data_IF_119850673618
#
_entry.id   IF_119850673618
#
_cell.length_a   1.000
_cell.length_b   1.000
_cell.length_c   1.000
_cell.angle_alpha   90.00
_cell.angle_beta   90.00
_cell.angle_gamma   90.00
#
_symmetry.space_group_name_H-M   'P 1'
#
loop_
_entity.id
_entity.type
_entity.pdbx_description
1 polymer ?
#
# COMPACT_ATOMS: atom_id res chain seq x y z
N UNK A 1 19.90 21.89 -8.61
CA UNK A 1 19.17 21.50 -7.14
C UNK A 1 18.05 20.75 -8.06
N UNK A 2 17.71 19.75 -7.67
CA UNK A 2 16.73 19.14 -8.38
C UNK A 2 15.50 19.48 -7.48
N UNK A 3 14.99 20.50 -7.77
CA UNK A 3 13.66 20.52 -6.94
C UNK A 3 12.64 19.48 -6.87
N UNK A 4 12.57 19.18 -5.44
CA UNK A 4 11.55 17.69 -5.13
C UNK A 4 10.13 18.33 -6.09
N UNK A 5 9.68 17.78 -6.74
CA UNK A 5 8.70 17.76 -7.32
C UNK A 5 7.19 17.11 -6.20
N UNK A 6 6.72 18.07 -5.57
CA UNK A 6 5.67 17.09 -4.57
C UNK A 6 4.63 16.69 -5.88
N UNK A 7 3.96 15.87 -4.81
CA UNK A 7 2.93 14.88 -5.73
C UNK A 7 1.88 15.74 -6.04
N UNK A 8 1.50 15.86 -7.10
CA UNK A 8 0.51 17.07 -7.58
C UNK A 8 -0.86 15.88 -7.32
N UNK A 9 -1.49 16.22 -6.57
CA UNK A 9 -2.46 14.96 -6.73
C UNK A 9 -3.32 15.48 -7.97
N UNK A 10 -4.25 14.51 -8.61
CA UNK A 10 -4.73 14.52 -9.99
C UNK A 10 -5.88 15.70 -9.60
N UNK A 11 -6.36 16.63 -10.14
CA UNK A 11 -7.12 17.98 -10.02
C UNK A 11 -8.60 17.03 -9.87
N UNK A 12 -8.79 16.13 -10.76
CA UNK A 12 -10.08 15.05 -10.57
C UNK A 12 -9.65 13.77 -11.04
N UNK A 13 -9.83 13.31 -9.56
CA UNK A 13 -9.60 11.46 -9.22
C UNK A 13 -10.73 10.84 -9.94
N UNK A 14 -12.00 11.10 -9.66
CA UNK A 14 -13.27 10.29 -10.77
C UNK A 14 -13.17 10.55 -11.75
N UNK A 15 -12.35 11.08 -12.29
CA UNK A 15 -12.63 11.60 -14.07
C UNK A 15 -11.33 10.59 -14.37
N UNK A 16 -10.00 10.48 -13.75
CA UNK A 16 -8.65 9.81 -14.29
C UNK A 16 -9.45 8.37 -13.73
N UNK A 17 -9.68 7.85 -12.86
CA UNK A 17 -10.35 6.32 -12.70
C UNK A 17 -11.36 5.61 -13.37
N UNK A 18 -12.00 6.68 -13.80
CA UNK A 18 -13.37 6.61 -14.70
C UNK A 18 -12.20 6.18 -16.45
N UNK A 19 -11.78 6.90 -16.47
CA UNK A 19 -10.68 6.45 -17.74
C UNK A 19 -10.07 5.41 -17.71
N UNK A 20 -9.93 5.07 -16.65
CA UNK A 20 -8.81 3.89 -16.42
C UNK A 20 -9.82 2.69 -16.58
N UNK A 21 -10.63 3.24 -16.25
CA UNK A 21 -12.18 2.06 -16.40
C UNK A 21 -12.57 1.69 -17.60
N UNK A 22 -12.41 2.18 -18.22
CA UNK A 22 -12.78 2.01 -20.09
C UNK A 22 -11.68 1.36 -20.36
N UNK A 23 -10.12 1.54 -20.05
CA UNK A 23 -9.39 1.02 -20.89
C UNK A 23 -9.30 -0.69 -20.18
N UNK A 24 -9.98 -0.62 -18.93
CA UNK A 24 -10.30 -2.21 -18.36
C UNK A 24 -11.83 -2.99 -18.73
N UNK A 25 -12.55 -2.05 -19.24
CA UNK A 25 -13.63 -2.64 -19.64
C UNK A 25 -13.10 -2.94 -21.13
N UNK A 26 -12.33 -2.79 -21.62
CA UNK A 26 -12.14 -3.00 -22.93
C UNK A 26 -11.71 -4.46 -23.36
N UNK A 27 -10.72 -5.02 -21.87
CA UNK A 27 -10.51 -6.06 -21.60
C UNK A 27 -11.16 -6.94 -20.56
N UNK A 28 -12.83 -6.61 -20.39
CA UNK A 28 -13.95 -7.53 -19.01
C UNK A 28 -13.39 -8.89 -19.11
N UNK A 29 -13.72 -9.72 -20.36
CA UNK A 29 -13.35 -11.18 -20.37
C UNK A 29 -11.82 -11.43 -19.23
N UNK A 30 -11.12 -11.27 -19.66
CA UNK A 30 -9.47 -11.21 -19.07
C UNK A 30 -9.62 -10.78 -17.92
N UNK A 31 -9.90 -9.75 -17.43
CA UNK A 31 -10.26 -9.73 -15.61
C UNK A 31 -11.16 -10.15 -15.55
N UNK A 32 -12.17 -10.67 -15.55
CA UNK A 32 -13.28 -11.27 -15.71
C UNK A 32 -12.46 -13.16 -14.71
N UNK A 33 -11.53 -13.43 -15.91
CA UNK A 33 -10.86 -14.46 -15.49
C UNK A 33 -9.97 -14.29 -14.61
N UNK A 34 -9.20 -13.40 -14.53
CA UNK A 34 -8.18 -13.05 -13.30
C UNK A 34 -8.82 -13.51 -12.01
N UNK A 35 -10.55 -12.53 -11.98
CA UNK A 35 -11.38 -12.77 -10.67
C UNK A 35 -11.57 -13.92 -10.24
N UNK A 36 -11.83 -14.75 -11.64
CA UNK A 36 -12.30 -16.09 -10.88
C UNK A 36 -10.95 -16.98 -10.04
N UNK A 37 -9.99 -16.56 -11.25
CA UNK A 37 -8.80 -17.65 -10.38
C UNK A 37 -8.38 -17.11 -9.33
N UNK A 38 -8.32 -15.58 -8.96
CA UNK A 38 -7.88 -15.46 -7.94
C UNK A 38 -9.03 -15.74 -6.62
N UNK A 39 -10.56 -15.66 -7.03
CA UNK A 39 -11.76 -16.35 -6.01
C UNK A 39 -11.31 -18.11 -6.04
N UNK A 40 -10.64 -19.09 -6.95
CA UNK A 40 -10.44 -19.72 -6.46
C UNK A 40 -9.72 -20.23 -5.39
N UNK A 41 -8.02 -19.37 -5.71
CA UNK A 41 -6.90 -19.80 -4.88
C UNK A 41 -7.10 -19.02 -3.55
N UNK A 42 -8.28 -17.79 -3.48
CA UNK A 42 -8.14 -17.46 -1.88
C UNK A 42 -9.21 -18.51 -1.49
N UNK A 43 -10.86 -19.20 -2.04
CA UNK A 43 -11.57 -20.25 -1.86
C UNK A 43 -10.44 -21.11 -1.22
N UNK A 44 -9.21 -22.05 -2.04
CA UNK A 44 -8.53 -22.72 -1.24
C UNK A 44 -7.87 -22.67 -0.16
N UNK A 45 -7.29 -21.40 -0.07
CA UNK A 45 -6.94 -20.90 1.66
C UNK A 45 -7.71 -21.06 2.81
N UNK A 46 -8.56 -20.39 2.39
CA UNK A 46 -9.99 -20.81 3.44
C UNK A 46 -10.66 -21.84 3.83
N UNK A 47 -10.80 -22.52 2.81
CA UNK A 47 -11.22 -23.64 2.75
C UNK A 47 -9.99 -24.75 3.72
N UNK A 48 -9.31 -24.79 3.14
CA UNK A 48 -8.11 -25.48 3.86
C UNK A 48 -7.50 -25.39 5.21
N UNK A 49 -7.52 -23.62 5.61
CA UNK A 49 -7.67 -23.54 7.48
C UNK A 49 -8.67 -24.17 7.98
N UNK A 50 -10.21 -24.15 7.38
CA UNK A 50 -11.48 -25.01 8.14
C UNK A 50 -11.39 -26.39 7.85
N UNK A 51 -10.62 -27.12 7.04
CA UNK A 51 -10.77 -28.26 6.80
C UNK A 51 -9.32 -28.97 7.94
N UNK A 52 -8.85 -28.37 8.80
CA UNK A 52 -7.91 -28.29 10.00
C UNK A 52 -8.66 -28.81 10.75
N UNK A 53 -9.55 -28.69 11.11
CA UNK A 53 -10.77 -28.80 12.38
C UNK A 53 -10.77 -30.33 12.22
N UNK A 54 -11.83 -30.82 11.11
CA UNK A 54 -12.28 -31.77 11.29
C UNK A 54 -10.72 -32.83 10.87
N UNK A 55 -9.74 -32.88 10.43
CA UNK A 55 -8.90 -33.79 10.14
C UNK A 55 -8.43 -33.90 11.40
N UNK A 56 -8.34 -33.09 12.28
CA UNK A 56 -7.59 -33.13 14.16
C UNK A 56 -8.87 -34.21 14.26
N UNK A 57 -9.70 -33.64 14.51
CA UNK A 57 -10.60 -34.56 15.42
C UNK A 57 -11.57 -35.53 15.13
N UNK A 58 -11.57 -35.64 13.28
CA UNK A 58 -11.65 -37.00 12.54
C UNK A 58 -10.73 -38.18 12.47
N UNK A 59 -9.30 -37.69 12.14
CA UNK A 59 -8.41 -38.75 12.07
C UNK A 59 -7.20 -38.58 12.89
N UNK A 60 -6.83 -37.80 13.51
CA UNK A 60 -5.85 -37.78 14.29
C UNK A 60 -6.14 -38.46 15.55
N UNK A 61 -6.99 -37.66 15.95
CA UNK A 61 -7.59 -38.17 17.67
C UNK A 61 -7.94 -38.87 18.04
N UNK A 62 -8.27 -40.07 16.84
CA UNK A 62 -8.96 -41.22 16.97
C UNK A 62 -7.94 -42.38 16.43
N UNK A 63 -6.83 -41.95 15.80
CA UNK A 63 -5.53 -42.42 15.16
C UNK A 63 -5.81 -42.85 13.86
N UNK A 64 -6.71 -42.69 13.19
CA UNK A 64 -7.17 -43.45 11.85
C UNK A 64 -6.40 -43.10 10.91
N UNK A 65 -5.01 -43.58 10.57
CA UNK A 65 -3.56 -43.31 9.66
C UNK A 65 -4.32 -43.53 8.18
N UNK A 66 -5.39 -44.55 7.62
CA UNK A 66 -5.96 -44.58 6.39
C UNK A 66 -6.49 -43.23 5.75
N UNK A 67 -7.45 -42.86 7.21
CA UNK A 67 -8.30 -41.72 6.76
C UNK A 67 -7.52 -40.23 7.02
N UNK A 68 -6.78 -40.10 7.55
CA UNK A 68 -5.50 -39.01 7.37
C UNK A 68 -5.11 -38.70 6.19
N UNK A 69 -4.44 -39.79 5.96
CA UNK A 69 -3.80 -40.13 4.40
C UNK A 69 -4.62 -39.38 3.04
N UNK A 70 -5.73 -39.97 3.75
CA UNK A 70 -6.86 -39.34 2.16
C UNK A 70 -7.11 -38.26 2.21
N UNK A 71 -7.56 -37.70 3.80
CA UNK A 71 -7.30 -36.35 3.66
C UNK A 71 -6.27 -35.05 3.51
N UNK A 72 -5.07 -35.94 3.94
CA UNK A 72 -4.05 -34.83 3.43
C UNK A 72 -3.60 -34.81 2.15
N UNK A 73 -3.97 -35.79 1.42
CA UNK A 73 -3.90 -36.06 0.21
C UNK A 73 -4.94 -34.92 -0.87
N UNK A 74 -6.15 -35.12 -0.41
CA UNK A 74 -7.26 -34.47 -0.69
C UNK A 74 -6.82 -32.89 -0.77
N UNK A 75 -6.93 -32.67 0.68
CA UNK A 75 -5.95 -31.11 0.76
C UNK A 75 -5.01 -30.84 0.08
N UNK A 76 -3.53 -31.64 -0.55
CA UNK A 76 -2.82 -31.09 -1.28
C UNK A 76 -3.36 -31.01 -2.60
N UNK A 77 -4.07 -31.96 -3.09
CA UNK A 77 -4.99 -31.86 -4.53
C UNK A 77 -5.41 -30.09 -4.55
N UNK A 78 -6.33 -30.22 -3.21
CA UNK A 78 -7.09 -28.66 -3.40
C UNK A 78 -5.76 -27.45 -3.47
N UNK A 79 -4.84 -27.36 -2.55
CA UNK A 79 -3.85 -26.63 -2.47
C UNK A 79 -2.83 -26.53 -3.49
N UNK A 80 -2.83 -27.76 -4.49
CA UNK A 80 -2.19 -27.86 -5.73
C UNK A 80 -3.30 -26.76 -6.82
N UNK A 81 -4.58 -27.18 -7.15
CA UNK A 81 -5.15 -26.46 -7.34
C UNK A 81 -5.00 -24.57 -7.31
N UNK A 82 -4.89 -24.45 -5.75
CA UNK A 82 -5.07 -23.18 -5.41
C UNK A 82 -3.58 -22.58 -6.03
N UNK A 83 -2.54 -23.21 -6.20
CA UNK A 83 -1.36 -22.67 -6.42
C UNK A 83 -1.24 -22.27 -8.03
N UNK A 84 -2.08 -23.28 -8.71
CA UNK A 84 -1.69 -23.60 -10.16
C UNK A 84 -2.63 -22.09 -10.41
N UNK A 85 -3.99 -21.92 -10.33
CA UNK A 85 -4.88 -20.62 -10.19
C UNK A 85 -3.95 -19.29 -9.63
N UNK A 86 -2.96 -19.47 -8.54
CA UNK A 86 -2.00 -18.36 -8.37
C UNK A 86 -1.12 -17.96 -9.77
N UNK A 87 -0.65 -18.92 -9.99
CA UNK A 87 0.44 -18.79 -11.39
C UNK A 87 -0.33 -18.67 -12.34
N UNK A 88 -1.66 -19.17 -12.87
CA UNK A 88 -2.40 -18.66 -14.12
C UNK A 88 -2.98 -16.76 -13.80
N UNK A 89 -3.47 -16.76 -13.09
CA UNK A 89 -3.67 -15.37 -12.81
C UNK A 89 -2.58 -14.15 -12.62
N UNK A 90 -1.78 -14.35 -11.99
CA UNK A 90 -0.30 -13.74 -12.43
C UNK A 90 -0.03 -13.68 -13.25
N UNK A 91 0.12 -14.46 -14.54
CA UNK A 91 0.47 -15.00 -15.92
C UNK A 91 -0.39 -13.59 -16.44
N UNK A 92 -1.74 -14.25 -16.73
CA UNK A 92 -3.08 -13.30 -16.98
C UNK A 92 -2.63 -12.15 -16.88
N UNK A 93 -2.78 -11.73 -15.41
CA UNK A 93 -2.67 -10.14 -15.09
C UNK A 93 -1.76 -9.53 -15.80
N UNK A 94 -0.61 -10.39 -15.88
CA UNK A 94 0.55 -9.41 -16.50
C UNK A 94 0.81 -9.27 -18.21
N UNK A 95 -0.12 -10.35 -18.56
CA UNK A 95 -0.03 -10.49 -20.10
C UNK A 95 -1.69 -9.31 -20.35
N UNK A 96 -2.36 -9.52 -19.78
CA UNK A 96 -3.46 -8.18 -19.64
C UNK A 96 -3.15 -6.81 -19.53
N UNK A 97 -2.38 -6.53 -18.42
CA UNK A 97 -1.98 -4.93 -18.32
C UNK A 97 -0.91 -4.60 -19.15
N UNK A 98 -0.37 -5.37 -19.81
CA UNK A 98 1.01 -5.38 -21.10
C UNK A 98 0.07 -4.91 -22.33
N UNK A 99 -0.87 -5.50 -22.45
CA UNK A 99 -2.03 -5.07 -23.78
C UNK A 99 -2.70 -3.62 -23.22
N UNK A 100 -3.07 -3.10 -22.43
CA UNK A 100 -3.90 -2.59 -21.95
C UNK A 100 -2.61 -0.88 -21.76
N UNK A 101 -1.53 -1.38 -21.12
CA UNK A 101 -0.25 -0.72 -21.67
C UNK A 101 -0.14 0.06 -22.75
N UNK A 102 0.22 -0.92 -23.79
CA UNK A 102 0.03 -0.92 -24.95
C UNK A 102 -0.90 0.07 -25.63
N UNK A 103 -1.79 0.03 -25.32
CA UNK A 103 -3.47 1.45 -25.89
C UNK A 103 -2.76 2.38 -25.25
N UNK A 104 -2.35 2.87 -23.65
CA UNK A 104 -2.30 3.83 -23.39
C UNK A 104 -1.02 4.28 -23.82
N UNK A 105 0.08 3.93 -24.10
CA UNK A 105 1.38 4.07 -25.08
C UNK A 105 0.99 4.90 -25.98
N UNK A 106 0.19 3.81 -26.80
CA UNK A 106 -0.38 4.14 -28.53
C UNK A 106 -1.51 5.59 -28.01
N UNK A 107 -2.48 5.53 -27.10
CA UNK A 107 -3.55 6.54 -27.19
C UNK A 107 -2.56 8.14 -26.61
N UNK A 108 -1.69 8.10 -25.77
CA UNK A 108 -0.64 8.77 -25.33
C UNK A 108 0.25 9.44 -26.28
N UNK A 109 0.56 8.92 -27.38
CA UNK A 109 1.16 9.07 -28.58
C UNK A 109 0.65 10.07 -30.24
N UNK A 110 -0.59 9.43 -30.14
CA UNK A 110 -1.19 9.88 -31.21
C UNK A 110 -1.74 11.01 -30.31
N UNK A 111 -2.20 11.79 -28.53
CA UNK A 111 -2.51 12.99 -28.52
C UNK A 111 -1.45 14.17 -28.61
N UNK A 112 -0.28 13.40 -28.23
CA UNK A 112 0.85 13.89 -27.95
C UNK A 112 1.42 14.73 -29.67
N UNK A 113 0.95 13.97 -30.58
CA UNK A 113 1.01 14.43 -31.75
C UNK A 113 0.71 15.55 -32.56
N UNK A 114 -0.40 15.53 -31.33
CA UNK A 114 -1.53 16.58 -31.85
C UNK A 114 -1.87 18.05 -31.17
N UNK A 115 -0.72 18.10 -30.64
CA UNK A 115 -0.61 19.20 -29.59
C UNK A 115 0.06 19.93 -30.08
N UNK A 116 -0.27 21.80 -29.82
CA UNK A 116 0.51 22.97 -30.79
C UNK A 116 1.65 23.14 -30.19
N UNK A 117 2.68 23.26 -30.96
CA UNK A 117 4.04 23.86 -30.53
C UNK A 117 4.31 24.73 -29.41
N UNK A 118 3.51 25.24 -28.88
CA UNK A 118 3.43 26.46 -28.15
C UNK A 118 3.31 25.18 -26.61
N UNK A 119 2.93 24.30 -26.60
CA UNK A 119 3.05 23.28 -25.74
C UNK A 119 4.45 22.09 -25.46
N UNK A 120 4.97 22.35 -26.56
CA UNK A 120 6.29 21.89 -26.46
C UNK A 120 7.37 22.74 -26.20
N UNK A 121 7.47 24.26 -26.30
CA UNK A 121 8.17 25.30 -25.62
C UNK A 121 7.79 25.45 -24.43
N UNK A 122 7.25 24.96 -24.02
CA UNK A 122 6.26 25.42 -22.29
C UNK A 122 7.18 24.17 -21.57
N UNK A 123 7.11 23.03 -21.96
CA UNK A 123 7.32 21.68 -21.17
C UNK A 123 8.87 20.98 -21.84
N UNK A 124 9.90 20.68 -20.85
CA UNK A 124 10.62 20.38 -21.23
C UNK A 124 10.91 18.76 -21.91
N UNK A 125 11.58 17.97 -22.94
CA UNK A 125 11.84 16.48 -23.53
C UNK A 125 11.86 15.23 -22.83
N UNK A 126 12.38 16.11 -21.60
CA UNK A 126 12.78 14.97 -20.00
C UNK A 126 11.28 14.86 -19.42
N UNK A 127 10.53 16.17 -19.82
CA UNK A 127 9.16 15.51 -18.40
C UNK A 127 8.26 15.09 -19.26
N UNK A 128 8.53 15.23 -20.56
CA UNK A 128 7.36 14.61 -21.86
C UNK A 128 7.92 13.13 -21.46
N UNK A 129 9.02 12.95 -21.67
CA UNK A 129 9.54 11.56 -21.67
C UNK A 129 9.32 10.55 -20.60
N UNK A 130 9.25 11.57 -19.30
CA UNK A 130 8.89 11.24 -17.52
C UNK A 130 7.59 10.33 -18.48
N UNK A 131 6.38 10.89 -18.68
CA UNK A 131 4.69 10.67 -18.73
C UNK A 131 5.15 9.47 -19.61
N UNK A 132 6.06 9.32 -20.70
CA UNK A 132 5.56 8.00 -21.48
C UNK A 132 6.17 6.63 -20.61
N UNK A 133 7.50 7.12 -19.81
CA UNK A 133 8.12 5.77 -19.39
C UNK A 133 7.91 5.49 -17.31
N UNK A 134 7.60 6.77 -16.63
CA UNK A 134 7.58 6.60 -15.52
C UNK A 134 6.09 6.34 -15.03
N UNK A 135 5.58 7.69 -15.72
CA UNK A 135 3.57 7.64 -15.25
C UNK A 135 3.39 6.56 -15.76
N UNK A 136 3.30 5.37 -17.06
CA UNK A 136 2.80 4.70 -17.68
C UNK A 136 3.34 3.20 -17.12
N UNK A 137 4.82 2.98 -16.37
CA UNK A 137 5.05 2.63 -15.72
C UNK A 137 4.71 1.94 -14.36
N UNK A 138 3.99 3.00 -13.87
CA UNK A 138 3.40 3.77 -12.35
C UNK A 138 1.61 2.81 -12.54
N UNK A 139 1.55 3.12 -13.82
CA UNK A 139 -0.40 2.69 -13.71
C UNK A 139 0.18 1.14 -14.06
N UNK A 140 1.30 0.69 -14.91
CA UNK A 140 1.11 -0.86 -14.83
C UNK A 140 1.23 -1.63 -13.85
N UNK A 141 2.00 -0.88 -12.63
CA UNK A 141 2.47 -1.52 -11.79
C UNK A 141 1.38 -1.32 -10.52
N UNK A 142 0.99 -0.73 -11.22
CA UNK A 142 -0.58 -0.24 -10.15
C UNK A 142 -2.18 -1.24 -10.29
N UNK A 143 -1.80 -1.45 -11.95
CA UNK A 143 -2.54 -2.39 -12.19
C UNK A 143 -2.18 -3.91 -11.95
N UNK A 144 -1.05 -4.69 -12.01
CA UNK A 144 -0.25 -5.83 -11.87
C UNK A 144 -0.74 -6.19 -10.47
N UNK A 145 -0.46 -5.23 -9.36
CA UNK A 145 -0.46 -5.59 -7.74
C UNK A 145 -1.66 -5.11 -7.14
N UNK A 146 -2.55 -4.05 -7.81
CA UNK A 146 -3.74 -3.52 -7.03
C UNK A 146 -5.21 -4.40 -7.41
N UNK A 147 -4.80 -5.03 -8.33
CA UNK A 147 -6.20 -5.46 -9.03
C UNK A 147 -6.47 -6.51 -8.29
N UNK A 148 -5.59 -7.96 -8.39
CA UNK A 148 -5.57 -8.99 -7.30
C UNK A 148 -5.81 -8.82 -6.43
N UNK A 149 -5.10 -8.16 -5.93
CA UNK A 149 -4.79 -8.06 -4.03
C UNK A 149 -6.09 -7.33 -3.63
N UNK A 150 -6.64 -6.61 -4.08
CA UNK A 150 -8.20 -6.03 -3.70
C UNK A 150 -9.09 -7.04 -3.59
N UNK A 151 -9.33 -8.22 -4.67
CA UNK A 151 -10.07 -9.21 -4.77
C UNK A 151 -9.90 -10.00 -3.93
N UNK A 152 -8.52 -10.32 -3.97
CA UNK A 152 -7.77 -11.18 -2.88
C UNK A 152 -8.20 -10.71 -1.10
N UNK A 153 -8.27 -9.77 -1.10
CA UNK A 153 -8.05 -9.22 0.24
C UNK A 153 -9.54 -9.07 0.88
N UNK A 154 -10.75 -8.74 -0.02
CA UNK A 154 -11.93 -8.52 0.12
C UNK A 154 -12.44 -10.32 0.39
N UNK A 155 -12.11 -10.98 -0.93
CA UNK A 155 -12.47 -12.59 -0.27
C UNK A 155 -11.99 -12.95 0.97
N UNK A 156 -10.67 -12.99 1.12
CA UNK A 156 -10.21 -13.28 2.62
C UNK A 156 -11.26 -12.55 3.72
N UNK A 157 -10.94 -11.35 3.68
CA UNK A 157 -11.64 -10.57 4.73
C UNK A 157 -13.45 -11.14 5.03
N UNK A 158 -13.93 -11.06 4.00
CA UNK A 158 -15.70 -11.70 4.05
C UNK A 158 -15.85 -13.74 4.44
N UNK A 159 -14.86 -13.79 3.54
CA UNK A 159 -14.33 -15.28 3.37
C UNK A 159 -14.12 -15.67 4.95
N UNK A 160 -13.32 -15.25 5.75
CA UNK A 160 -12.77 -15.57 7.23
C UNK A 160 -13.92 -15.32 8.19
N UNK A 161 -14.65 -13.74 8.14
CA UNK A 161 -15.68 -13.69 8.49
C UNK A 161 -16.47 -14.61 8.79
N UNK A 162 -17.13 -14.94 7.50
CA UNK A 162 -18.40 -15.69 7.30
C UNK A 162 -17.89 -17.21 7.90
N UNK A 163 -16.58 -17.87 7.56
CA UNK A 163 -16.57 -19.07 8.37
C UNK A 163 -16.20 -18.52 9.79
N UNK A 164 -15.73 -17.65 10.53
CA UNK A 164 -15.76 -17.44 12.14
C UNK A 164 -17.16 -17.48 12.15
N UNK A 165 -18.32 -17.29 12.21
CA UNK A 165 -19.73 -17.02 12.18
C UNK A 165 -20.13 -18.69 12.46
N UNK A 166 -19.70 -19.11 10.99
CA UNK A 166 -19.98 -21.07 11.16
C UNK A 166 -19.53 -21.74 12.30
N UNK A 167 -18.47 -21.38 12.14
CA UNK A 167 -17.64 -22.37 13.09
C UNK A 167 -18.10 -21.85 15.00
N UNK A 168 -18.38 -20.45 15.22
CA UNK A 168 -18.65 -20.42 16.50
C UNK A 168 -19.14 -18.68 16.73
N UNK A 169 -20.44 -18.36 16.74
CA UNK A 169 -21.05 -17.49 17.17
C UNK A 169 -20.63 -16.45 17.93
N UNK A 170 -20.43 -17.53 19.02
CA UNK A 170 -19.72 -16.77 20.49
C UNK A 170 -18.24 -16.45 20.53
N UNK A 171 -17.03 -16.92 19.80
CA UNK A 171 -15.84 -17.00 19.65
C UNK A 171 -15.86 -15.26 18.75
N UNK A 172 -16.03 -15.35 17.37
CA UNK A 172 -16.67 -14.25 16.12
C UNK A 172 -17.10 -13.13 16.85
N UNK A 173 -17.93 -13.05 18.15
CA UNK A 173 -18.97 -11.98 18.96
C UNK A 173 -17.22 -11.60 19.83
N UNK A 174 -16.49 -12.16 20.13
CA UNK A 174 -15.26 -11.85 20.83
C UNK A 174 -14.27 -10.97 19.93
N UNK A 175 -13.97 -11.73 19.14
CA UNK A 175 -12.75 -11.07 18.20
C UNK A 175 -13.25 -9.89 17.25
N UNK A 176 -14.67 -9.45 16.96
CA UNK A 176 -15.53 -8.57 16.16
C UNK A 176 -15.11 -7.23 17.51
N UNK A 177 -15.71 -7.67 19.42
CA UNK A 177 -15.43 -6.72 19.87
C UNK A 177 -13.50 -6.47 20.27
N UNK A 178 -13.31 -7.10 20.29
CA UNK A 178 -11.59 -7.22 20.06
C UNK A 178 -11.03 -6.53 18.88
N UNK A 179 -12.12 -6.42 17.60
CA UNK A 179 -11.03 -5.48 16.58
C UNK A 179 -11.73 -4.08 16.70
N UNK A 180 -12.81 -3.71 17.35
CA UNK A 180 -13.32 -2.33 17.46
C UNK A 180 -11.90 -1.66 18.64
N UNK A 181 -11.67 -2.83 19.49
CA UNK A 181 -11.02 -1.64 20.76
C UNK A 181 -9.70 -1.66 20.36
N UNK A 182 -9.12 -2.66 19.02
CA UNK A 182 -7.99 -2.26 18.46
C UNK A 182 -8.16 -0.68 17.63
N UNK A 183 -9.16 -1.18 16.48
CA UNK A 183 -9.97 -0.31 15.84
C UNK A 183 -9.59 1.63 16.48
N UNK A 184 -10.17 1.43 17.74
CA UNK A 184 -10.08 2.78 18.80
C UNK A 184 -9.01 3.04 19.19
N UNK A 185 -7.80 2.03 19.60
CA UNK A 185 -6.61 2.37 19.75
C UNK A 185 -5.80 2.48 19.03
N UNK A 186 -5.73 2.20 17.64
CA UNK A 186 -4.86 2.63 16.24
C UNK A 186 -5.42 3.85 16.22
N UNK A 187 -6.93 3.94 16.33
CA UNK A 187 -7.12 5.67 15.70
C UNK A 187 -6.81 6.87 16.96
N UNK A 188 -6.54 6.18 18.05
CA UNK A 188 -6.55 7.35 19.22
C UNK A 188 -4.58 7.35 19.13
N UNK A 189 -3.80 6.36 18.78
CA UNK A 189 -2.66 6.52 18.78
C UNK A 189 -2.12 7.30 17.32
N UNK A 190 -2.84 7.17 16.15
CA UNK A 190 -2.63 8.07 15.24
C UNK A 190 -2.86 9.23 14.95
N UNK A 191 -3.60 9.77 15.80
CA UNK A 191 -4.50 10.68 15.59
C UNK A 191 -3.02 11.98 16.77
N UNK A 192 -2.71 11.29 17.46
CA UNK A 192 -1.47 11.62 18.34
C UNK A 192 -0.05 11.53 17.65
N UNK A 193 0.11 10.56 17.27
CA UNK A 193 1.13 10.65 16.25
C UNK A 193 1.37 11.65 15.20
N UNK A 194 0.48 11.34 14.34
CA UNK A 194 0.03 13.01 13.20
C UNK A 194 0.26 14.11 14.42
N UNK A 195 -0.06 14.73 15.15
CA UNK A 195 -0.04 15.74 15.88
C UNK A 195 1.80 16.13 16.04
N UNK A 196 2.26 15.04 16.36
CA UNK A 196 3.30 15.72 16.70
C UNK A 196 4.29 14.89 15.39
N UNK A 197 3.92 14.30 14.30
CA UNK A 197 4.76 14.35 13.48
C UNK A 197 4.72 15.44 12.31
N UNK A 198 3.53 16.53 12.55
CA UNK A 198 3.41 17.78 11.90
C UNK A 198 4.38 19.01 12.97
N UNK A 199 4.45 18.74 13.92
CA UNK A 199 5.19 19.78 14.58
C UNK A 199 6.75 19.11 14.80
N UNK A 200 6.99 18.46 14.88
CA UNK A 200 8.63 17.97 14.02
C UNK A 200 8.56 18.40 12.90
N UNK A 201 7.88 18.43 11.56
CA UNK A 201 7.83 18.69 10.51
C UNK A 201 8.18 20.41 10.52
N UNK A 202 7.37 20.70 11.28
CA UNK A 202 7.79 22.44 11.77
C UNK A 202 8.77 22.71 11.80
N UNK A 203 9.14 22.21 13.23
CA UNK A 203 10.61 22.38 13.87
C UNK A 203 11.79 22.19 12.40
N UNK A 204 11.92 20.93 11.66
CA UNK A 204 12.77 20.65 10.68
C UNK A 204 12.45 22.12 9.78
N UNK A 205 11.31 22.30 9.28
CA UNK A 205 11.80 23.72 8.30
C UNK A 205 12.26 24.72 8.81
N UNK A 206 11.97 24.88 10.12
CA UNK A 206 12.62 26.05 11.03
C UNK A 206 14.16 26.03 10.77
N UNK A 207 14.77 24.81 11.49
CA UNK A 207 16.11 24.58 11.38
C UNK A 207 16.83 24.54 9.63
N UNK A 208 16.22 24.39 8.60
CA UNK A 208 16.43 24.22 7.17
C UNK A 208 16.57 25.71 6.81
N UNK A 209 15.75 26.68 7.23
CA UNK A 209 15.59 28.19 6.99
C UNK A 209 16.46 28.48 7.75
N UNK A 210 16.88 28.49 8.40
CA UNK A 210 17.85 28.81 9.43
C UNK A 210 19.66 28.85 8.91
N UNK A 211 19.70 27.34 8.48
CA UNK A 211 20.86 27.21 8.12
C UNK A 211 20.93 27.73 6.26
N UNK A 212 19.38 27.78 5.98
CA UNK A 212 19.77 28.20 3.80
C UNK A 212 20.35 30.09 4.21
N UNK A 213 19.20 30.66 5.33
CA UNK A 213 19.78 31.96 6.36
C UNK A 213 21.38 32.22 6.28
N UNK A 214 21.59 31.67 7.19
CA UNK A 214 23.16 31.50 7.80
C UNK A 214 24.13 31.18 6.08
N UNK A 215 23.46 29.85 5.61
CA UNK A 215 24.83 29.81 4.12
C UNK A 215 24.78 30.57 3.27
N UNK A 216 23.62 31.62 3.04
CA UNK A 216 23.57 32.62 2.15
C UNK A 216 24.06 34.11 2.74
N UNK A 217 23.93 34.13 4.04
CA UNK A 217 24.61 35.49 4.88
C UNK A 217 26.12 35.26 5.50
N UNK A 218 26.60 33.88 5.43
CA UNK A 218 27.94 33.89 5.73
C UNK A 218 29.24 34.35 5.86
N UNK A 219 29.20 35.69 5.18
CA UNK A 219 30.16 36.58 4.95
C UNK A 219 29.72 37.94 5.46
N UNK A 220 28.37 37.96 5.81
CA UNK A 220 27.83 38.96 7.21
C UNK A 220 28.04 38.74 7.91
N UNK A 221 28.12 37.39 8.73
CA UNK A 221 27.98 36.83 9.77
C UNK A 221 29.49 36.97 9.84
N UNK A 222 30.80 36.67 9.39
CA UNK A 222 31.88 36.68 9.91
C UNK A 222 32.67 38.25 10.32
N UNK A 223 31.36 38.81 9.33
CA UNK A 223 32.34 40.48 9.47
C UNK A 223 31.58 41.09 11.24
N UNK A 224 30.59 40.90 11.05
CA UNK A 224 30.26 41.09 12.70
C UNK A 224 30.35 39.88 13.71
N UNK A 225 30.82 39.55 13.81
CA UNK A 225 31.20 37.83 14.64
C UNK A 225 30.44 37.55 15.26
N UNK A 226 29.22 37.09 15.04
CA UNK A 226 27.75 36.77 15.06
C UNK A 226 28.16 35.28 15.26
N UNK A 227 29.36 34.26 15.07
CA UNK A 227 28.53 32.86 14.51
C UNK A 227 28.43 32.38 16.40
N UNK A 228 29.14 32.75 17.14
CA UNK A 228 28.85 32.32 18.68
C UNK A 228 27.32 32.21 19.10
N UNK A 229 26.54 33.50 18.37
CA UNK A 229 24.93 33.78 18.65
C UNK A 229 24.23 32.74 17.85
N UNK A 230 24.86 32.84 16.32
CA UNK A 230 23.89 32.08 15.66
C UNK A 230 24.15 30.21 15.85
N UNK A 231 25.50 29.92 16.34
CA UNK A 231 25.36 28.52 17.06
C UNK A 231 24.37 28.66 18.49
N UNK A 232 24.68 29.45 19.14
CA UNK A 232 23.60 29.18 20.31
C UNK A 232 22.31 28.86 19.44
N UNK A 233 21.65 30.26 18.64
CA UNK A 233 20.50 29.73 18.12
C UNK A 233 19.60 28.34 17.17
N UNK A 234 21.03 27.89 16.91
CA UNK A 234 20.41 26.09 16.34
C UNK A 234 20.80 25.26 17.36
N UNK A 235 21.53 25.61 18.40
CA UNK A 235 21.11 24.30 19.51
C UNK A 235 19.70 24.59 19.82
N UNK A 236 19.37 25.53 20.21
CA UNK A 236 17.98 25.78 20.81
C UNK A 236 17.01 24.95 19.43
N UNK A 237 17.12 25.59 18.25
CA UNK A 237 15.85 25.40 17.25
C UNK A 237 16.17 23.39 17.29
N UNK A 238 17.27 23.08 17.48
CA UNK A 238 18.03 21.53 17.25
C UNK A 238 17.14 20.46 18.15
N UNK A 239 17.12 21.60 19.70
CA UNK A 239 16.71 20.74 21.01
C UNK A 239 15.13 21.35 20.83
N UNK A 240 14.64 22.02 20.30
CA UNK A 240 12.86 21.78 19.86
C UNK A 240 12.76 21.01 18.95
N UNK A 241 13.07 20.63 17.86
CA UNK A 241 13.18 19.58 17.10
C UNK A 241 13.87 18.21 17.92
N UNK A 242 14.60 18.09 18.42
CA UNK A 242 15.09 17.11 19.22
C UNK A 242 13.58 16.45 19.65
N UNK A 243 13.43 17.06 20.99
CA UNK A 243 11.66 16.81 21.69
C UNK A 243 10.61 16.18 20.92
N UNK A 244 10.27 17.40 19.71
CA UNK A 244 8.97 16.90 19.25
C UNK A 244 9.30 15.70 18.11
N UNK A 245 10.53 15.62 17.69
CA UNK A 245 11.12 13.66 16.90
C UNK A 245 11.04 12.61 18.04
N UNK A 246 11.25 13.19 18.88
CA UNK A 246 11.33 11.96 20.14
C UNK A 246 10.12 11.83 20.84
N UNK A 247 8.98 13.28 20.71
CA UNK A 247 7.51 12.44 20.83
C UNK A 247 6.57 11.57 19.96
N UNK A 248 7.02 12.21 18.49
CA UNK A 248 6.63 11.62 17.33
C UNK A 248 7.15 9.99 17.27
N UNK A 249 8.29 9.92 17.57
CA UNK A 249 8.61 8.61 17.49
C UNK A 249 8.07 7.64 17.99
N UNK A 250 8.24 8.27 19.95
CA UNK A 250 7.65 7.53 20.32
C UNK A 250 6.17 7.24 20.55
N UNK A 251 5.58 7.44 20.11
CA UNK A 251 3.88 7.17 19.59
C UNK A 251 3.78 6.86 18.46
N UNK A 252 4.67 6.53 17.59
CA UNK A 252 4.97 5.64 16.42
C UNK A 252 5.47 4.33 17.02
N UNK A 253 6.11 4.35 17.94
CA UNK A 253 6.88 3.05 18.09
C UNK A 253 6.00 2.43 18.92
N UNK A 254 5.49 3.30 19.78
CA UNK A 254 4.11 2.25 20.83
C UNK A 254 2.57 1.47 19.90
N UNK A 255 2.86 1.71 18.52
CA UNK A 255 2.29 1.36 17.78
C UNK A 255 2.44 -0.29 17.32
N UNK A 256 3.29 -0.48 17.24
CA UNK A 256 4.05 -2.27 17.16
C UNK A 256 3.31 -3.22 18.12
N UNK A 257 4.42 -2.44 19.73
CA UNK A 257 4.25 -3.18 20.83
C UNK A 257 2.58 -3.15 21.08
N UNK A 258 1.75 -2.05 20.83
CA UNK A 258 0.05 -2.29 21.10
C UNK A 258 -0.15 -3.80 20.25
N UNK A 259 0.03 -3.72 18.94
CA UNK A 259 -0.13 -4.62 17.52
C UNK A 259 -0.16 -5.55 18.24
N UNK A 260 1.03 -6.19 18.43
CA UNK A 260 1.90 -7.53 19.21
C UNK A 260 0.98 -7.99 20.32
N UNK A 261 0.64 -6.98 21.17
CA UNK A 261 -0.32 -8.04 22.71
C UNK A 261 -1.80 -8.52 21.75
N UNK A 262 -1.75 -8.62 20.72
CA UNK A 262 -3.06 -8.51 20.42
C UNK A 262 -2.66 -9.78 19.22
N UNK A 263 -2.36 -11.16 19.54
CA UNK A 263 -2.25 -12.10 18.13
C UNK A 263 -3.21 -12.49 17.99
N UNK A 264 -3.13 -12.02 16.45
CA UNK A 264 -3.91 -12.84 15.52
C UNK A 264 -3.54 -13.64 15.15
#
# INVERSE_FOLDING_TARGET
>A
MAKYVGYKRPKDTKKTIRHLLVYLGMHKWSFLLVALLVLISAGANITGTYLLKPVINRFIVPGDLNGLVRAVAAMGVMYLCGALATLGYNRLMVKTSQKVIREIRSDLFAHVQKLPLQYFDAHTHGELMSRFTNDVDAVQEAMNNSFAMIIQSFMMLFGTVIMMMVLSIRLSLIVVVFLIVMFVVIRLNGKHSKKYFNRQQEELGKINGFVQEMAEGQKVEKVFNHEAKDYARFCELSENFRKQSTNALSFAGMMIPTLSVFPI
#
